data_IF_499334683210
#
_entry.id   IF_499334683210
#
_cell.length_a   1.000
_cell.length_b   1.000
_cell.length_c   1.000
_cell.angle_alpha   90.00
_cell.angle_beta   90.00
_cell.angle_gamma   90.00
#
_symmetry.space_group_name_H-M   'P 1'
#
loop_
_entity.id
_entity.type
_entity.pdbx_description
1 polymer ?
#
# COMPACT_ATOMS: atom_id res chain seq x y z
N UNK A 1 38.33 -28.03 -16.49
CA UNK A 1 38.26 -26.17 -16.47
C UNK A 1 38.92 -26.46 -17.62
N UNK A 2 38.68 -24.86 -18.31
CA UNK A 2 38.13 -23.91 -17.76
C UNK A 2 37.15 -22.70 -17.84
N UNK A 3 36.13 -22.55 -17.42
CA UNK A 3 34.67 -21.20 -17.16
C UNK A 3 34.33 -20.66 -18.50
N UNK A 4 32.99 -20.41 -18.73
CA UNK A 4 32.40 -19.43 -18.88
C UNK A 4 31.04 -19.74 -17.65
N UNK A 5 30.83 -18.31 -17.56
CA UNK A 5 30.18 -17.43 -17.00
C UNK A 5 28.94 -17.63 -16.04
N UNK A 6 29.67 -17.86 -15.16
CA UNK A 6 28.52 -17.69 -13.52
C UNK A 6 27.90 -15.92 -13.78
N UNK A 7 27.12 -16.07 -14.74
CA UNK A 7 26.28 -14.48 -14.60
C UNK A 7 25.75 -14.35 -13.33
N UNK A 8 25.78 -13.03 -12.64
CA UNK A 8 25.55 -12.68 -11.58
C UNK A 8 24.03 -13.26 -11.07
N UNK A 9 24.17 -13.89 -10.03
CA UNK A 9 22.99 -14.85 -9.24
C UNK A 9 21.71 -14.09 -9.61
N UNK A 10 20.84 -14.56 -10.49
CA UNK A 10 19.28 -14.10 -10.38
C UNK A 10 19.04 -14.56 -9.27
N UNK A 11 18.50 -13.73 -7.84
CA UNK A 11 17.86 -14.65 -6.66
C UNK A 11 16.42 -13.46 -6.78
N UNK A 12 15.36 -13.90 -6.42
CA UNK A 12 14.09 -14.11 -6.39
C UNK A 12 13.85 -12.52 -6.34
N UNK A 13 14.66 -11.74 -5.97
CA UNK A 13 14.45 -9.93 -5.49
C UNK A 13 14.92 -9.31 -6.84
N UNK A 14 16.16 -9.69 -7.64
CA UNK A 14 16.15 -9.49 -8.85
C UNK A 14 15.15 -9.62 -10.03
N UNK A 15 14.84 -10.67 -10.06
CA UNK A 15 13.74 -11.00 -10.48
C UNK A 15 12.61 -10.75 -10.19
N UNK A 16 12.02 -10.18 -9.37
CA UNK A 16 11.02 -9.40 -8.67
C UNK A 16 11.08 -7.98 -9.60
N UNK A 17 12.20 -6.82 -9.61
CA UNK A 17 12.05 -6.08 -9.73
C UNK A 17 12.44 -5.87 -11.09
N UNK A 18 13.12 -6.98 -11.52
CA UNK A 18 12.59 -7.17 -13.56
C UNK A 18 11.27 -7.28 -13.88
N UNK A 19 10.84 -7.62 -13.41
CA UNK A 19 9.49 -8.14 -13.74
C UNK A 19 7.87 -6.78 -13.46
N UNK A 20 8.50 -6.17 -11.93
CA UNK A 20 8.15 -4.73 -11.93
C UNK A 20 8.31 -3.81 -13.12
N UNK A 21 9.85 -4.15 -13.37
CA UNK A 21 10.00 -2.82 -14.95
C UNK A 21 9.22 -3.28 -15.82
N UNK A 22 9.47 -3.91 -15.87
CA UNK A 22 8.83 -4.82 -17.12
C UNK A 22 7.35 -4.82 -17.25
N UNK A 23 6.23 -5.08 -16.53
CA UNK A 23 5.28 -4.36 -16.59
C UNK A 23 4.62 -2.85 -16.21
N UNK A 24 5.82 -2.04 -15.80
CA UNK A 24 5.41 -0.63 -15.98
C UNK A 24 5.70 -0.18 -17.19
N UNK A 25 6.80 -0.45 -17.97
CA UNK A 25 7.26 -0.39 -19.27
C UNK A 25 5.80 -1.37 -20.63
N UNK A 26 5.60 -2.35 -20.17
CA UNK A 26 5.00 -2.26 -21.00
C UNK A 26 2.90 -2.80 -20.52
N UNK A 27 3.11 -1.36 -19.86
CA UNK A 27 1.85 -0.90 -19.40
C UNK A 27 0.69 -1.41 -18.92
N UNK A 28 0.96 -2.24 -18.36
CA UNK A 28 0.33 -3.81 -17.26
C UNK A 28 0.03 -2.76 -16.27
N UNK A 29 1.29 -2.31 -15.49
CA UNK A 29 1.22 -1.86 -14.32
C UNK A 29 1.12 -0.12 -14.66
N UNK A 30 0.14 0.91 -14.53
CA UNK A 30 0.57 2.14 -14.63
C UNK A 30 0.60 3.02 -13.17
N UNK A 31 1.18 3.97 -13.46
CA UNK A 31 1.65 4.92 -12.46
C UNK A 31 0.45 6.31 -12.54
N UNK A 32 -0.03 6.35 -11.79
CA UNK A 32 -0.73 7.94 -11.35
C UNK A 32 0.25 9.53 -11.43
N UNK A 33 -0.36 10.13 -12.67
CA UNK A 33 0.09 11.31 -13.04
C UNK A 33 0.14 12.63 -11.66
N UNK A 34 -0.96 12.37 -10.89
CA UNK A 34 -1.09 13.13 -9.64
C UNK A 34 -1.59 11.88 -8.35
N UNK A 35 -1.21 12.77 -7.50
CA UNK A 35 -1.68 12.26 -6.36
C UNK A 35 -3.11 11.35 -6.17
N UNK A 36 -3.27 10.94 -5.68
CA UNK A 36 -4.39 9.31 -6.03
C UNK A 36 -4.73 8.91 -4.58
N UNK A 37 -6.30 8.43 -4.41
CA UNK A 37 -6.74 7.54 -3.53
C UNK A 37 -7.35 6.51 -4.41
N UNK A 38 -7.42 5.15 -4.07
CA UNK A 38 -8.33 4.30 -4.41
C UNK A 38 -8.96 3.70 -3.31
N UNK A 39 -10.54 4.23 -3.80
CA UNK A 39 -11.48 3.72 -2.89
C UNK A 39 -12.16 1.87 -3.26
N UNK A 40 -12.35 1.01 -2.56
CA UNK A 40 -12.54 -0.19 -2.97
C UNK A 40 -13.70 -0.19 -2.21
N UNK A 41 -14.91 -1.34 -3.13
CA UNK A 41 -16.00 -1.81 -2.18
C UNK A 41 -16.26 -3.26 -2.69
N UNK A 42 -16.62 -4.06 -2.00
CA UNK A 42 -16.70 -5.82 -2.07
C UNK A 42 -18.33 -5.92 -1.55
N UNK A 43 -18.61 -5.87 -2.78
CA UNK A 43 -20.10 -6.07 -2.21
C UNK A 43 -20.74 -8.01 -2.58
N UNK A 44 -21.42 -8.05 -1.63
CA UNK A 44 -21.76 -9.68 -1.53
C UNK A 44 -23.48 -10.04 -0.43
N UNK A 45 -23.62 -11.41 -1.36
CA UNK A 45 -24.95 -11.62 -0.68
C UNK A 45 -24.66 -12.35 1.15
N UNK A 46 -25.40 -11.79 1.72
CA UNK A 46 -25.40 -12.25 3.41
C UNK A 46 -26.68 -12.33 3.79
N UNK A 47 -27.22 -13.45 4.07
CA UNK A 47 -28.44 -13.78 4.74
C UNK A 47 -29.75 -13.02 4.36
N UNK A 48 -29.85 -13.57 2.38
CA UNK A 48 -30.88 -12.37 1.81
C UNK A 48 -30.60 -11.33 1.31
N UNK A 49 -29.54 -10.31 1.83
CA UNK A 49 -29.46 -8.67 2.16
C UNK A 49 -27.93 -8.99 1.74
N UNK A 50 -27.89 -7.92 0.06
CA UNK A 50 -26.94 -7.46 -0.23
C UNK A 50 -25.69 -6.19 0.84
N UNK A 51 -24.86 -7.03 1.00
CA UNK A 51 -23.82 -6.09 1.74
C UNK A 51 -22.48 -5.46 1.31
N UNK A 52 -22.19 -4.62 1.62
CA UNK A 52 -20.94 -3.81 0.78
C UNK A 52 -19.83 -3.83 2.67
N UNK A 53 -18.73 -4.21 1.67
CA UNK A 53 -17.37 -3.76 2.61
C UNK A 53 -16.50 -2.77 1.38
N UNK A 54 -16.29 -1.27 2.45
CA UNK A 54 -15.79 -0.34 1.96
C UNK A 54 -14.26 -0.17 2.32
N UNK A 55 -13.38 -0.04 1.53
CA UNK A 55 -11.81 0.03 1.52
C UNK A 55 -11.05 1.52 1.21
N UNK A 56 -10.02 1.71 1.36
CA UNK A 56 -9.42 2.66 0.85
C UNK A 56 -8.16 2.19 1.22
N UNK A 57 -7.12 2.31 -0.39
CA UNK A 57 -5.99 2.04 -0.58
C UNK A 57 -5.20 3.79 -0.79
N UNK A 58 -4.86 3.63 0.44
CA UNK A 58 -3.21 5.02 -0.09
C UNK A 58 -2.43 4.78 0.50
N UNK A 59 -1.38 5.66 0.21
CA UNK A 59 0.27 5.95 0.95
C UNK A 59 -0.47 6.82 2.25
N UNK A 60 0.28 5.68 3.24
CA UNK A 60 0.19 6.35 4.65
C UNK A 60 2.06 6.73 4.81
N UNK A 61 1.77 7.76 5.44
CA UNK A 61 3.42 8.45 6.32
C UNK A 61 3.39 7.32 6.91
N UNK A 62 4.81 6.66 6.92
CA UNK A 62 5.34 5.55 8.46
C UNK A 62 5.82 6.37 9.34
N UNK A 63 5.13 6.09 11.00
CA UNK A 63 5.83 6.60 11.91
C UNK A 63 6.04 5.51 13.06
N UNK A 64 6.57 5.89 14.11
CA UNK A 64 7.15 4.23 14.35
C UNK A 64 6.11 4.11 15.45
N UNK A 65 5.93 2.77 15.52
CA UNK A 65 5.14 2.10 16.68
C UNK A 65 4.95 2.30 17.82
N UNK A 66 3.97 3.05 17.99
CA UNK A 66 3.32 3.85 19.77
C UNK A 66 4.03 5.34 19.48
N UNK A 67 4.58 6.01 18.98
CA UNK A 67 4.81 6.91 19.02
C UNK A 67 3.42 7.96 18.04
N UNK A 68 3.49 7.57 16.90
CA UNK A 68 2.34 8.13 16.28
C UNK A 68 0.83 7.72 16.53
N UNK A 69 0.08 7.47 15.34
CA UNK A 69 -1.50 7.01 15.51
C UNK A 69 -1.25 5.81 14.87
N UNK A 70 -0.23 5.44 14.42
CA UNK A 70 -0.42 3.70 13.78
C UNK A 70 -0.23 2.95 15.16
N UNK A 71 -0.93 2.07 15.05
CA UNK A 71 -1.08 1.58 16.29
C UNK A 71 -1.13 -0.11 15.69
N UNK A 72 0.13 -0.92 16.38
CA UNK A 72 0.45 -2.46 16.28
C UNK A 72 -1.22 -2.98 16.63
N UNK A 73 -1.73 -4.23 16.49
CA UNK A 73 -2.71 -5.04 16.73
C UNK A 73 -1.76 -6.77 17.59
N UNK A 74 -0.16 -6.80 16.85
CA UNK A 74 0.24 -7.88 17.60
C UNK A 74 1.54 -7.47 17.91
N UNK A 75 2.14 -8.47 18.26
CA UNK A 75 3.85 -8.51 18.38
C UNK A 75 4.49 -9.36 17.39
N UNK A 76 5.13 -9.07 16.78
CA UNK A 76 6.17 -9.53 15.68
C UNK A 76 7.40 -10.33 16.29
N UNK A 77 7.45 -11.55 15.27
CA UNK A 77 8.65 -12.20 15.36
C UNK A 77 9.68 -11.78 14.68
N UNK A 78 11.56 -12.24 14.54
CA UNK A 78 12.43 -11.04 13.65
C UNK A 78 12.66 -12.19 12.56
N UNK A 79 12.43 -13.47 11.94
CA UNK A 79 12.30 -13.84 11.10
C UNK A 79 11.49 -13.01 9.09
N UNK A 80 10.57 -13.18 9.68
CA UNK A 80 9.96 -12.36 8.52
C UNK A 80 10.61 -11.18 7.78
N UNK A 81 11.16 -10.71 8.86
CA UNK A 81 11.40 -8.99 8.23
C UNK A 81 12.69 -9.25 6.94
N UNK A 82 13.42 -10.06 7.04
CA UNK A 82 14.62 -9.91 5.81
C UNK A 82 14.39 -10.06 4.55
N UNK A 83 13.55 -11.29 4.16
CA UNK A 83 12.51 -11.20 2.64
C UNK A 83 12.02 -9.69 2.53
N UNK A 84 11.01 -9.61 3.35
CA UNK A 84 10.32 -8.02 2.74
C UNK A 84 11.37 -6.94 2.68
N UNK A 85 12.42 -6.76 3.93
CA UNK A 85 13.27 -5.31 3.28
C UNK A 85 14.17 -5.70 1.92
N UNK A 86 14.48 -6.87 1.97
CA UNK A 86 14.64 -7.23 0.31
C UNK A 86 14.87 -6.77 -0.94
N UNK A 87 13.29 -7.49 -0.58
CA UNK A 87 12.06 -7.05 -1.82
C UNK A 87 11.95 -5.36 -2.32
N UNK A 88 11.63 -4.58 -0.81
CA UNK A 88 11.41 -3.36 -1.05
C UNK A 88 12.93 -2.49 -1.50
N UNK A 89 14.19 -3.29 -0.95
CA UNK A 89 15.25 -2.70 -1.84
C UNK A 89 15.44 -3.00 -3.05
N UNK A 90 15.02 -4.14 -3.58
CA UNK A 90 15.13 -4.39 -5.38
C UNK A 90 14.10 -4.00 -5.89
N UNK A 91 12.51 -3.96 -5.16
CA UNK A 91 11.79 -3.69 -6.30
C UNK A 91 11.55 -2.12 -6.11
N UNK A 92 11.66 -0.89 -4.89
CA UNK A 92 12.12 0.39 -4.55
C UNK A 92 10.12 0.48 -4.62
N UNK A 93 9.52 -0.34 -4.66
CA UNK A 93 7.72 -0.42 -4.25
C UNK A 93 7.37 -1.33 -3.13
N UNK A 94 6.58 -0.69 -2.68
CA UNK A 94 5.30 -1.40 -1.88
C UNK A 94 4.39 -2.40 -2.35
N UNK A 95 5.00 -3.50 -2.65
CA UNK A 95 4.09 -4.59 -3.41
C UNK A 95 3.40 -5.58 -2.55
N UNK A 96 2.77 -5.35 -1.31
CA UNK A 96 2.38 -6.09 -0.42
C UNK A 96 1.59 -4.85 0.77
N UNK A 97 0.88 -4.65 0.26
CA UNK A 97 -0.18 -3.13 0.88
C UNK A 97 -0.75 -3.70 2.63
N UNK A 98 -0.26 -3.07 3.15
CA UNK A 98 -0.65 -3.10 4.75
C UNK A 98 -1.97 -3.03 5.22
N UNK A 99 -2.76 -4.24 5.57
CA UNK A 99 -3.84 -3.79 5.96
C UNK A 99 -4.26 -3.09 7.37
N UNK A 100 -5.00 -1.97 6.91
CA UNK A 100 -5.35 -1.73 8.50
C UNK A 100 -6.69 -1.23 8.91
N UNK A 101 -6.98 -1.22 9.74
CA UNK A 101 -8.67 -0.31 10.36
C UNK A 101 -8.51 1.07 10.93
N UNK A 102 -9.29 1.36 11.05
CA UNK A 102 -9.96 2.61 11.37
C UNK A 102 -11.34 2.78 12.18
N UNK A 103 -11.50 3.87 13.00
CA UNK A 103 -12.92 3.95 13.48
C UNK A 103 -13.66 4.87 12.49
N UNK A 104 -14.79 4.95 12.14
CA UNK A 104 -15.69 5.38 11.05
C UNK A 104 -17.18 6.08 12.03
N UNK A 105 -17.55 7.10 12.38
CA UNK A 105 -18.80 7.45 12.99
C UNK A 105 -19.90 7.95 11.52
N UNK A 106 -20.75 7.58 11.10
CA UNK A 106 -21.67 7.17 10.18
C UNK A 106 -21.76 9.36 9.63
N UNK A 107 -21.38 10.25 10.71
CA UNK A 107 -21.72 11.87 10.89
C UNK A 107 -20.44 12.27 10.21
N UNK A 108 -19.42 11.41 9.65
CA UNK A 108 -17.51 12.29 9.96
C UNK A 108 -17.44 12.20 8.34
N UNK A 109 -18.68 12.39 7.01
CA UNK A 109 -18.45 12.66 6.13
C UNK A 109 -17.89 12.00 5.05
N UNK A 110 -17.89 10.36 5.48
CA UNK A 110 -17.66 9.41 4.34
C UNK A 110 -18.83 9.46 3.63
N UNK A 111 -19.88 9.04 4.09
CA UNK A 111 -20.93 8.77 3.52
C UNK A 111 -21.49 9.45 2.56
N UNK A 112 -21.55 10.96 2.45
CA UNK A 112 -21.78 11.65 1.58
C UNK A 112 -20.68 11.98 0.37
N UNK A 113 -19.45 11.28 0.59
CA UNK A 113 -17.82 10.60 0.03
C UNK A 113 -18.43 9.87 -1.11
N UNK A 114 -18.78 9.12 -0.42
CA UNK A 114 -18.55 7.38 -0.89
C UNK A 114 -20.34 7.72 -2.08
N UNK A 115 -21.37 8.85 -1.64
CA UNK A 115 -22.78 8.59 -2.12
C UNK A 115 -22.42 9.62 -3.64
N UNK A 116 -21.11 10.34 -3.78
CA UNK A 116 -21.17 11.57 -4.65
C UNK A 116 -20.13 10.73 -6.15
N UNK A 117 -19.61 9.39 -5.76
CA UNK A 117 -19.12 8.65 -6.35
C UNK A 117 -19.89 8.50 -8.01
N UNK A 118 -19.47 8.51 -9.11
CA UNK A 118 -19.80 7.71 -10.45
C UNK A 118 -19.55 6.60 -10.64
N UNK A 119 -19.68 5.66 -11.89
CA UNK A 119 -19.38 4.46 -12.01
C UNK A 119 -18.19 4.50 -11.40
N UNK A 120 -17.71 2.70 -10.84
CA UNK A 120 -16.42 2.38 -10.68
C UNK A 120 -15.67 2.54 -11.64
N UNK A 121 -14.28 2.53 -11.83
CA UNK A 121 -13.27 2.51 -12.89
C UNK A 121 -12.83 1.04 -13.11
N UNK A 122 -13.23 -0.01 -12.15
CA UNK A 122 -13.29 -1.21 -12.39
C UNK A 122 -14.22 -1.88 -11.96
N UNK A 123 -15.11 -2.70 -12.26
CA UNK A 123 -16.07 -3.60 -11.74
C UNK A 123 -15.75 -4.83 -12.19
N UNK A 124 -15.29 -5.81 -11.15
CA UNK A 124 -15.51 -7.24 -11.54
C UNK A 124 -16.36 -8.52 -10.24
N UNK A 125 -16.50 -9.34 -11.01
CA UNK A 125 -17.20 -10.22 -10.58
C UNK A 125 -16.40 -11.63 -9.82
N UNK A 126 -16.13 -11.81 -9.41
CA UNK A 126 -15.67 -12.99 -8.50
C UNK A 126 -16.05 -14.83 -9.51
N UNK A 127 -15.99 -15.54 -9.08
CA UNK A 127 -16.31 -16.85 -9.30
C UNK A 127 -17.13 -17.20 -8.00
N UNK A 128 -17.35 -17.01 -6.52
CA UNK A 128 -18.27 -16.58 -5.74
C UNK A 128 -19.09 -15.70 -5.59
N UNK A 129 -19.32 -14.89 -6.84
CA UNK A 129 -20.21 -14.08 -7.12
C UNK A 129 -19.88 -12.70 -6.45
N UNK A 130 -18.97 -12.36 -6.10
CA UNK A 130 -18.64 -11.13 -5.66
C UNK A 130 -18.27 -10.20 -5.92
N UNK A 131 -18.61 -9.22 -6.01
CA UNK A 131 -19.04 -8.27 -6.88
C UNK A 131 -17.27 -7.01 -6.16
N UNK A 132 -16.35 -7.14 -6.57
CA UNK A 132 -15.02 -5.97 -6.59
C UNK A 132 -15.10 -4.57 -7.54
N UNK A 133 -15.13 -3.42 -7.06
CA UNK A 133 -15.58 -2.18 -7.31
C UNK A 133 -14.33 -1.62 -6.87
N UNK A 134 -13.63 -0.60 -7.45
CA UNK A 134 -12.53 0.15 -7.62
C UNK A 134 -12.41 1.56 -8.04
N UNK A 135 -12.76 2.40 -7.55
CA UNK A 135 -12.63 3.58 -7.67
C UNK A 135 -11.13 4.59 -7.90
N UNK A 136 -10.98 5.16 -9.06
CA UNK A 136 -9.33 5.93 -9.27
C UNK A 136 -9.23 7.30 -8.78
N UNK A 137 -9.37 7.48 -7.40
CA UNK A 137 -9.67 9.11 -7.26
C UNK A 137 -8.42 10.23 -7.33
N UNK A 138 -8.49 10.72 -8.46
CA UNK A 138 -7.54 11.56 -8.83
C UNK A 138 -8.04 13.51 -8.77
N UNK A 139 -8.94 13.74 -8.05
CA UNK A 139 -9.91 15.49 -8.74
C UNK A 139 -9.26 15.61 -7.65
N UNK A 140 -8.80 16.46 -7.44
CA UNK A 140 -7.90 17.43 -6.55
C UNK A 140 -8.69 17.58 -5.32
N UNK A 141 -10.15 18.20 -5.46
CA UNK A 141 -11.20 18.68 -4.45
C UNK A 141 -11.10 17.04 -3.54
N UNK A 142 -11.92 15.75 -4.25
CA UNK A 142 -12.07 14.41 -4.07
C UNK A 142 -11.08 14.09 -2.94
N UNK A 143 -9.71 14.16 -3.61
CA UNK A 143 -8.71 13.93 -2.75
C UNK A 143 -8.25 14.82 -1.45
N UNK A 144 -8.22 15.82 -1.74
CA UNK A 144 -8.47 16.96 0.02
C UNK A 144 -9.22 16.65 0.60
N UNK A 145 -10.70 15.89 0.31
CA UNK A 145 -11.90 15.75 0.99
C UNK A 145 -11.29 14.24 1.81
N UNK A 146 -10.75 13.48 1.23
CA UNK A 146 -10.19 11.71 1.38
C UNK A 146 -9.36 12.07 2.42
N UNK A 147 -8.13 12.61 1.93
CA UNK A 147 -6.95 13.06 2.55
C UNK A 147 -7.20 13.74 4.26
N UNK A 148 -8.33 14.51 4.05
CA UNK A 148 -8.91 15.34 5.47
C UNK A 148 -9.69 14.35 6.22
N UNK A 149 -10.41 13.61 5.62
CA UNK A 149 -11.16 12.63 6.64
C UNK A 149 -10.46 11.72 6.96
N UNK A 150 -9.37 11.00 6.20
CA UNK A 150 -8.07 10.17 7.33
C UNK A 150 -7.28 11.05 8.25
N UNK A 151 -7.19 12.19 8.13
CA UNK A 151 -5.88 13.32 8.52
C UNK A 151 -6.79 13.02 10.26
N UNK A 152 -5.72 13.32 11.34
CA UNK A 152 -5.87 12.70 12.64
C UNK A 152 -6.45 11.45 12.91
N UNK A 153 -6.81 10.56 12.24
CA UNK A 153 -7.38 8.90 12.37
C UNK A 153 -6.35 8.61 13.22
N UNK A 154 -6.78 7.56 13.78
CA UNK A 154 -5.22 6.00 14.48
C UNK A 154 -6.13 5.16 13.70
N UNK A 155 -5.03 4.50 13.18
CA UNK A 155 -5.27 3.26 12.51
C UNK A 155 -4.63 2.34 12.85
N UNK A 156 -5.52 0.91 13.35
CA UNK A 156 -4.90 -0.13 13.72
C UNK A 156 -4.18 -1.15 12.67
N UNK A 157 -3.10 -1.39 12.44
CA UNK A 157 -2.61 -2.58 11.36
C UNK A 157 -3.69 -3.54 11.89
N UNK A 158 -3.99 -4.55 10.95
CA UNK A 158 -4.96 -5.42 11.03
C UNK A 158 -4.22 -6.33 10.76
N UNK A 159 -3.00 -6.17 9.61
CA UNK A 159 -2.68 -7.68 9.21
C UNK A 159 -1.30 -6.75 8.56
N UNK A 160 -0.10 -7.37 8.40
CA UNK A 160 0.98 -7.13 7.93
C UNK A 160 2.18 -6.29 8.76
N UNK A 161 2.48 -6.45 10.04
CA UNK A 161 2.73 -5.66 11.02
C UNK A 161 4.29 -5.84 10.93
N UNK A 162 4.95 -7.20 10.43
CA UNK A 162 6.49 -7.47 9.99
C UNK A 162 6.50 -6.63 8.13
N UNK A 163 5.54 -6.35 7.67
CA UNK A 163 5.51 -5.60 6.08
C UNK A 163 5.76 -4.23 7.05
N UNK A 164 5.35 -3.62 8.11
CA UNK A 164 5.05 -2.07 8.31
C UNK A 164 6.75 -2.10 9.13
N UNK A 165 7.33 -3.34 9.74
CA UNK A 165 8.53 -3.11 10.17
C UNK A 165 10.01 -3.11 9.48
N UNK A 166 9.51 -3.84 8.22
CA UNK A 166 10.82 -3.74 6.90
C UNK A 166 10.57 -2.47 6.68
N UNK A 167 8.99 -1.99 6.42
CA UNK A 167 9.32 -0.53 6.00
C UNK A 167 9.84 0.34 6.42
N UNK A 168 9.62 0.45 8.26
CA UNK A 168 10.43 1.14 8.78
C UNK A 168 12.00 1.43 8.86
N UNK A 169 12.60 -0.12 8.70
CA UNK A 169 13.64 -0.21 8.81
C UNK A 169 14.36 0.50 7.07
N UNK A 170 13.25 0.11 6.22
CA UNK A 170 13.92 0.26 5.06
C UNK A 170 14.02 2.10 4.82
N UNK A 171 12.78 2.93 5.05
CA UNK A 171 12.88 3.87 6.01
C UNK A 171 14.43 4.73 6.11
N UNK A 172 14.23 4.21 7.44
CA UNK A 172 15.82 4.77 8.29
C UNK A 172 17.21 4.95 7.42
N UNK A 173 16.98 3.47 6.73
CA UNK A 173 18.07 2.97 5.80
C UNK A 173 18.47 4.18 4.80
N UNK A 174 17.28 4.63 4.39
CA UNK A 174 17.17 6.02 3.41
C UNK A 174 17.46 6.90 4.01
N UNK A 175 16.81 6.86 5.08
CA UNK A 175 17.60 8.68 5.46
C UNK A 175 18.95 8.87 5.79
N UNK A 176 19.81 7.18 6.19
CA UNK A 176 20.95 7.58 6.83
C UNK A 176 21.85 7.63 5.59
N UNK A 177 21.69 6.96 4.59
CA UNK A 177 22.55 7.15 3.18
C UNK A 177 22.33 8.71 2.58
N UNK A 178 21.00 9.16 2.83
CA UNK A 178 20.71 10.52 2.56
C UNK A 178 21.44 11.86 3.07
N UNK A 179 21.84 11.39 4.89
CA UNK A 179 22.61 12.23 5.37
C UNK A 179 23.93 11.73 5.54
N UNK A 180 24.46 11.25 5.04
CA UNK A 180 25.93 10.71 4.96
C UNK A 180 26.64 11.25 3.64
N UNK A 181 25.39 11.84 2.35
CA UNK A 181 25.89 12.01 1.25
C UNK A 181 26.14 13.54 1.75
N UNK A 182 25.39 14.22 2.82
CA UNK A 182 25.63 15.58 2.74
C UNK A 182 26.73 16.45 3.67
N UNK A 183 27.48 15.08 4.46
CA UNK A 183 28.44 15.23 4.87
C UNK A 183 30.11 15.23 4.80
N UNK A 184 30.19 15.28 3.10
CA UNK A 184 31.51 15.12 2.31
C UNK A 184 31.39 16.40 1.42
N UNK A 185 30.77 17.38 2.02
CA UNK A 185 31.41 18.78 1.34
C UNK A 185 31.30 20.10 2.07
N UNK A 186 32.38 19.99 3.41
CA UNK A 186 32.67 20.76 3.70
C UNK A 186 34.67 20.91 3.47
#
# INVERSE_FOLDING_TARGET
PPTRGRGLKHDKYTRAASTLNDWLRDGVLVREQRPAFYLTEHRFLYEDSIRSYWGIIAAVRLEDLGAGRIRPTEITMKEPAVDRINLLRACRANLSPIMGIFNHDQRDGLQPLLASLDDPSLSVVDDLGVTFNVWVVTEAETVRRVAGFLAGRVIYIADGHHRYEAALAYRDERLAAHSGTLGDKA
#
